data_IF_129737270917
#
_entry.id   IF_129737270917
#
_cell.length_a   1.000
_cell.length_b   1.000
_cell.length_c   1.000
_cell.angle_alpha   90.00
_cell.angle_beta   90.00
_cell.angle_gamma   90.00
#
_symmetry.space_group_name_H-M   'P 1'
#
loop_
_entity.id
_entity.type
_entity.pdbx_description
1 polymer ?
#
# COMPACT_ATOMS: atom_id res chain seq x y z
N UNK A 1 34.24 48.66 47.14
CA UNK A 1 32.84 48.59 45.89
C UNK A 1 31.92 49.93 46.12
N UNK A 2 31.39 50.32 44.84
CA UNK A 2 30.69 51.09 45.05
C UNK A 2 29.86 50.79 44.97
N UNK A 3 27.99 50.80 46.05
CA UNK A 3 27.21 50.32 46.19
C UNK A 3 26.31 50.41 44.80
N UNK A 4 26.52 51.77 44.59
CA UNK A 4 25.76 51.84 43.24
C UNK A 4 25.77 51.14 41.88
N UNK A 5 27.59 50.89 41.84
CA UNK A 5 27.60 49.96 40.50
C UNK A 5 27.16 48.29 40.87
N UNK A 6 27.28 48.08 42.00
CA UNK A 6 26.38 46.91 42.62
C UNK A 6 24.66 46.27 42.80
N UNK A 7 24.61 47.66 42.63
CA UNK A 7 23.00 47.79 42.09
C UNK A 7 22.83 47.45 40.75
N UNK A 8 23.31 48.83 40.61
CA UNK A 8 23.18 48.47 38.47
C UNK A 8 23.33 46.99 38.22
N UNK A 9 25.03 46.70 38.45
CA UNK A 9 24.91 45.01 37.99
C UNK A 9 24.02 44.50 38.29
N UNK A 10 23.13 44.03 39.58
CA UNK A 10 22.21 43.18 40.06
C UNK A 10 21.37 43.48 39.20
N UNK A 11 20.74 45.08 38.78
CA UNK A 11 19.58 45.08 38.11
C UNK A 11 19.46 44.49 36.44
N UNK A 12 20.64 44.61 35.84
CA UNK A 12 21.17 44.52 34.73
C UNK A 12 21.19 42.90 34.03
N UNK A 13 21.61 41.51 35.36
CA UNK A 13 21.64 40.66 35.59
C UNK A 13 20.10 39.57 35.50
N UNK A 14 19.26 40.85 36.29
CA UNK A 14 18.39 40.14 36.95
C UNK A 14 17.35 40.58 35.60
N UNK A 15 17.54 41.35 35.01
CA UNK A 15 16.75 42.10 33.60
C UNK A 15 17.38 40.46 32.45
N UNK A 16 18.66 40.82 32.15
CA UNK A 16 19.20 39.35 30.80
C UNK A 16 18.56 38.17 31.63
N UNK A 17 18.89 37.74 32.98
CA UNK A 17 18.34 36.27 33.18
C UNK A 17 16.99 35.84 33.21
N UNK A 18 15.82 36.82 33.33
CA UNK A 18 14.40 37.38 32.81
C UNK A 18 13.79 36.69 31.19
N UNK A 19 15.15 37.76 30.22
CA UNK A 19 14.91 37.62 28.98
C UNK A 19 15.75 36.61 28.37
N UNK A 20 16.69 35.98 29.04
CA UNK A 20 17.18 34.79 28.36
C UNK A 20 16.24 33.55 28.78
N UNK A 21 15.24 33.57 30.54
CA UNK A 21 14.41 32.67 30.54
C UNK A 21 12.87 32.99 29.70
N UNK A 22 12.89 33.50 29.33
CA UNK A 22 12.16 34.30 28.49
C UNK A 22 11.97 33.73 27.09
N UNK A 23 13.40 33.84 26.24
CA UNK A 23 13.56 33.82 24.90
C UNK A 23 13.36 32.31 25.02
N UNK A 24 14.60 31.45 25.74
CA UNK A 24 14.79 30.25 25.48
C UNK A 24 13.55 29.70 26.26
N UNK A 25 13.02 30.13 26.77
CA UNK A 25 11.69 29.10 27.07
C UNK A 25 10.40 29.32 26.15
N UNK A 26 10.34 30.34 25.25
CA UNK A 26 9.75 30.29 24.30
C UNK A 26 9.95 29.59 23.41
N UNK A 27 11.63 29.71 22.55
CA UNK A 27 12.19 29.32 21.85
C UNK A 27 11.78 27.38 21.93
N UNK A 28 11.86 26.75 23.23
CA UNK A 28 11.64 25.76 23.37
C UNK A 28 10.07 25.09 23.26
N UNK A 29 9.55 26.06 23.58
CA UNK A 29 7.78 25.60 23.64
C UNK A 29 7.39 25.58 21.98
N UNK A 30 8.56 26.25 20.95
CA UNK A 30 7.72 26.60 20.07
C UNK A 30 8.37 25.39 19.15
N UNK A 31 9.84 24.86 19.27
CA UNK A 31 10.51 23.50 18.98
C UNK A 31 9.35 22.55 19.62
N UNK A 32 9.14 22.46 20.50
CA UNK A 32 8.73 20.86 21.30
C UNK A 32 7.28 21.38 20.10
N UNK A 33 5.93 22.12 20.11
CA UNK A 33 5.11 22.21 19.12
C UNK A 33 5.16 22.13 17.56
N UNK A 34 6.40 22.54 16.99
CA UNK A 34 7.09 21.60 15.84
C UNK A 34 7.22 20.55 15.61
N UNK A 35 8.12 20.16 16.71
CA UNK A 35 8.54 18.55 16.46
C UNK A 35 6.96 17.32 16.82
N UNK A 36 5.85 18.00 17.53
CA UNK A 36 4.57 17.16 17.89
C UNK A 36 4.37 17.82 16.46
N UNK A 37 3.59 18.75 15.72
CA UNK A 37 3.58 18.82 14.69
C UNK A 37 3.92 18.23 13.47
N UNK A 38 5.24 17.83 13.43
CA UNK A 38 6.03 16.86 12.48
C UNK A 38 5.66 15.68 12.54
N UNK A 39 5.63 14.90 14.21
CA UNK A 39 5.11 13.76 14.61
C UNK A 39 3.67 13.29 13.77
N UNK A 40 2.93 14.47 13.81
CA UNK A 40 1.14 14.19 13.70
C UNK A 40 1.38 13.79 11.90
N UNK A 41 1.93 14.77 11.26
CA UNK A 41 2.51 14.75 9.93
C UNK A 41 3.04 13.21 9.40
N UNK A 42 3.92 13.08 10.44
CA UNK A 42 4.48 11.50 9.97
C UNK A 42 3.53 10.35 10.60
N UNK A 43 2.68 10.74 10.70
CA UNK A 43 1.68 9.34 11.46
C UNK A 43 0.64 9.56 10.30
N UNK A 44 0.00 10.73 9.77
CA UNK A 44 -0.81 10.64 8.86
C UNK A 44 -0.03 10.33 7.37
N UNK A 45 1.44 10.99 7.11
CA UNK A 45 1.66 10.17 5.92
C UNK A 45 1.79 8.65 5.98
N UNK A 46 1.83 7.89 6.94
CA UNK A 46 2.34 6.69 7.32
C UNK A 46 0.98 6.23 6.51
N UNK A 47 -0.41 6.69 7.19
CA UNK A 47 -1.86 6.09 6.85
C UNK A 47 -1.92 6.49 5.30
N UNK A 48 -1.73 7.55 4.69
CA UNK A 48 -2.13 7.76 3.73
C UNK A 48 -1.10 6.64 2.59
N UNK A 49 0.21 6.40 2.88
CA UNK A 49 0.80 5.47 1.97
C UNK A 49 0.42 4.33 1.93
N UNK A 50 -0.38 3.56 2.91
CA UNK A 50 -1.00 2.00 3.19
C UNK A 50 -2.52 2.47 2.21
N UNK A 51 -2.84 3.68 1.55
CA UNK A 51 -4.30 3.75 1.39
C UNK A 51 -4.22 3.65 0.07
N UNK A 52 -3.10 4.81 -0.18
CA UNK A 52 -2.32 4.89 -1.42
C UNK A 52 -1.82 3.80 -2.28
N UNK A 53 -1.12 2.94 -1.66
CA UNK A 53 -0.42 1.29 -2.01
C UNK A 53 -1.89 0.19 -2.33
N UNK A 54 -2.40 0.50 -1.02
CA UNK A 54 -4.06 -0.60 -1.70
C UNK A 54 -4.84 -0.17 -2.88
N UNK A 55 -5.33 1.45 -2.86
CA UNK A 55 -5.58 1.74 -4.53
C UNK A 55 -4.58 1.30 -5.62
N UNK A 56 -3.62 1.16 -5.90
CA UNK A 56 -2.66 0.80 -6.75
C UNK A 56 -2.65 -0.29 -6.87
N UNK A 57 -2.26 -1.67 -6.02
CA UNK A 57 -2.28 -2.74 -5.87
C UNK A 57 -3.92 -3.25 -6.55
N UNK A 58 -5.11 -2.63 -5.94
CA UNK A 58 -6.51 -2.54 -6.58
C UNK A 58 -6.38 -2.85 -8.52
N UNK A 59 -5.87 -1.04 -8.90
CA UNK A 59 -5.79 -1.08 -10.22
C UNK A 59 -4.72 -1.99 -11.29
N UNK A 60 -4.02 -2.44 -10.39
CA UNK A 60 -2.32 -3.55 -11.14
C UNK A 60 -3.26 -4.92 -10.97
N UNK A 61 -4.17 -4.99 -10.00
CA UNK A 61 -4.44 -6.55 -9.72
C UNK A 61 -4.52 -7.36 -10.89
N UNK A 62 -5.56 -6.72 -12.19
CA UNK A 62 -5.26 -7.70 -13.51
C UNK A 62 -4.10 -7.78 -14.04
N UNK A 63 -3.49 -6.60 -14.10
CA UNK A 63 -2.05 -6.91 -14.65
C UNK A 63 -1.18 -7.83 -14.10
N UNK A 64 -0.96 -7.87 -13.15
CA UNK A 64 -0.22 -8.90 -12.07
C UNK A 64 -0.72 -9.92 -12.24
N UNK A 65 -2.21 -10.68 -12.41
CA UNK A 65 -2.55 -11.96 -12.67
C UNK A 65 -2.20 -12.37 -13.74
N UNK A 66 -2.19 -11.45 -15.26
CA UNK A 66 -1.67 -11.24 -16.43
C UNK A 66 -0.41 -12.15 -16.55
N UNK A 67 0.37 -11.47 -16.19
CA UNK A 67 2.07 -11.28 -15.91
C UNK A 67 2.09 -12.70 -15.40
N UNK A 68 1.81 -12.89 -13.86
CA UNK A 68 2.00 -14.32 -13.12
C UNK A 68 1.58 -15.56 -14.31
N UNK A 69 0.24 -15.21 -14.89
CA UNK A 69 0.03 -16.53 -15.54
C UNK A 69 1.18 -16.83 -16.95
N UNK A 70 1.70 -15.47 -17.28
CA UNK A 70 2.78 -15.74 -18.54
C UNK A 70 4.29 -16.45 -18.29
N UNK A 71 4.22 -15.71 -16.46
CA UNK A 71 5.54 -16.09 -16.22
C UNK A 71 5.11 -17.44 -15.60
N UNK A 72 4.51 -17.96 -15.23
CA UNK A 72 4.32 -19.29 -14.74
C UNK A 72 3.93 -20.50 -16.44
N UNK A 73 2.81 -20.05 -17.53
CA UNK A 73 3.55 -20.67 -18.66
C UNK A 73 5.07 -20.64 -19.07
N UNK A 74 5.68 -19.55 -19.24
CA UNK A 74 6.86 -19.86 -19.43
C UNK A 74 7.90 -20.45 -18.82
N UNK A 75 7.94 -20.19 -16.72
CA UNK A 75 8.61 -21.43 -16.19
C UNK A 75 8.45 -23.08 -16.25
N UNK A 76 6.92 -23.09 -16.60
CA UNK A 76 6.61 -24.57 -16.97
C UNK A 76 7.37 -25.05 -18.17
N UNK A 77 6.84 -24.14 -19.54
CA UNK A 77 7.92 -24.60 -20.86
C UNK A 77 9.30 -24.73 -20.53
N UNK A 78 10.10 -24.12 -19.64
CA UNK A 78 11.27 -24.44 -19.20
C UNK A 78 11.64 -25.24 -18.24
N UNK A 79 11.06 -25.49 -17.78
CA UNK A 79 10.91 -26.94 -16.72
C UNK A 79 10.76 -28.41 -17.31
N UNK A 80 9.32 -28.09 -18.20
CA UNK A 80 8.85 -29.52 -18.70
C UNK A 80 9.32 -29.55 -20.01
N UNK A 81 10.66 -28.66 -20.72
CA UNK A 81 10.86 -28.92 -22.40
C UNK A 81 9.66 -29.10 -23.18
N UNK A 82 8.53 -28.94 -22.97
CA UNK A 82 7.69 -29.03 -24.03
C UNK A 82 7.59 -27.93 -24.92
N UNK A 83 6.87 -28.17 -26.28
CA UNK A 83 6.71 -27.31 -27.57
C UNK A 83 5.32 -26.95 -26.89
N UNK A 84 4.95 -25.26 -27.86
CA UNK A 84 3.92 -24.83 -27.47
C UNK A 84 2.37 -25.48 -27.86
N UNK A 85 2.95 -26.53 -28.94
CA UNK A 85 1.60 -27.59 -29.04
C UNK A 85 1.55 -28.09 -28.08
N UNK A 86 2.50 -29.13 -27.92
CA UNK A 86 2.38 -29.89 -26.32
C UNK A 86 1.59 -29.23 -25.22
N UNK A 87 2.29 -28.24 -24.68
CA UNK A 87 1.30 -27.83 -23.56
C UNK A 87 0.15 -26.80 -23.74
N UNK A 88 -0.27 -27.02 -24.64
CA UNK A 88 -1.53 -26.45 -25.38
C UNK A 88 -2.68 -28.16 -25.36
N UNK A 89 -2.43 -29.15 -24.98
CA UNK A 89 -2.97 -30.33 -24.56
C UNK A 89 -3.65 -30.72 -23.67
N UNK A 90 -4.99 -31.27 -23.44
CA UNK A 90 -5.57 -31.37 -22.00
C UNK A 90 -4.87 -31.47 -20.93
N UNK A 91 -4.31 -32.48 -20.79
CA UNK A 91 -3.46 -32.73 -19.30
C UNK A 91 -2.79 -31.77 -18.87
N UNK A 92 -1.97 -30.91 -19.34
CA UNK A 92 -1.07 -29.99 -19.36
C UNK A 92 -1.68 -28.71 -19.02
N UNK A 93 -2.81 -28.19 -19.87
CA UNK A 93 -3.81 -27.04 -19.27
C UNK A 93 -4.30 -27.44 -18.04
N UNK A 94 -4.88 -28.20 -17.52
CA UNK A 94 -5.83 -28.32 -16.57
C UNK A 94 -4.69 -28.37 -15.08
N UNK A 95 -3.30 -28.68 -14.86
CA UNK A 95 -2.38 -28.69 -14.18
C UNK A 95 -1.78 -26.97 -13.93
N UNK A 96 -1.84 -26.43 -15.01
CA UNK A 96 -1.74 -24.79 -15.32
C UNK A 96 -3.14 -24.12 -14.85
N UNK A 97 -4.01 -24.38 -14.87
CA UNK A 97 -5.33 -24.13 -14.42
C UNK A 97 -5.62 -23.95 -13.21
N UNK A 98 -5.47 -25.46 -12.70
CA UNK A 98 -5.10 -25.97 -11.11
C UNK A 98 -4.26 -24.81 -10.31
N UNK A 99 -2.94 -24.91 -10.87
CA UNK A 99 -2.17 -23.78 -10.50
C UNK A 99 -2.28 -22.47 -10.44
N UNK A 100 -2.73 -21.87 -11.11
CA UNK A 100 -2.78 -20.32 -11.47
C UNK A 100 -4.24 -20.03 -10.20
N UNK A 101 -5.04 -20.52 -10.27
CA UNK A 101 -6.19 -21.01 -9.58
C UNK A 101 -5.57 -20.52 -8.50
N UNK A 102 -5.00 -21.44 -7.51
CA UNK A 102 -4.58 -21.03 -6.29
C UNK A 102 -3.30 -19.78 -6.31
N UNK A 103 -2.40 -19.72 -7.00
CA UNK A 103 -1.78 -18.35 -7.09
C UNK A 103 -2.88 -16.88 -7.10
N UNK A 104 -3.87 -17.71 -7.72
CA UNK A 104 -4.81 -16.27 -7.93
C UNK A 104 -6.11 -15.99 -6.52
N UNK A 105 -6.08 -16.97 -5.74
CA UNK A 105 -6.65 -17.06 -4.68
C UNK A 105 -5.69 -16.48 -3.31
N UNK A 106 -4.19 -17.11 -3.54
CA UNK A 106 -3.24 -16.55 -2.45
C UNK A 106 -3.14 -14.58 -2.65
N UNK A 107 -3.48 -14.19 -3.89
CA UNK A 107 -2.84 -13.02 -4.31
C UNK A 107 -4.32 -12.31 -3.70
N UNK A 108 -5.65 -12.40 -4.57
CA UNK A 108 -6.89 -12.39 -3.82
C UNK A 108 -6.81 -12.03 -2.23
N UNK A 109 -6.30 -13.24 -1.41
CA UNK A 109 -6.80 -13.16 0.13
C UNK A 109 -5.17 -11.94 0.67
N UNK A 110 -4.45 -11.56 -0.05
CA UNK A 110 -3.40 -10.83 0.33
C UNK A 110 -3.75 -9.32 -0.08
N UNK A 111 -4.58 -8.72 -1.21
CA UNK A 111 -5.57 -7.95 -1.47
C UNK A 111 -6.35 -7.37 -0.48
N UNK A 112 -6.92 -8.97 -0.55
CA UNK A 112 -8.28 -8.57 0.71
C UNK A 112 -7.77 -7.60 2.19
N UNK A 113 -6.38 -8.53 2.70
CA UNK A 113 -5.88 -8.02 3.99
C UNK A 113 -5.76 -6.86 3.82
N UNK A 114 -4.70 -6.29 2.40
CA UNK A 114 -4.55 -4.90 2.64
C UNK A 114 -5.59 -3.72 2.51
N UNK A 115 -6.67 -4.60 1.56
CA UNK A 115 -8.10 -3.54 2.14
C UNK A 115 -8.34 -3.55 3.36
N UNK A 116 -8.51 -4.46 3.88
CA UNK A 116 -8.85 -4.16 5.32
C UNK A 116 -8.11 -2.98 6.45
N UNK A 117 -6.67 -3.22 6.40
CA UNK A 117 -5.60 -2.24 6.80
C UNK A 117 -5.90 -0.67 5.65
N UNK A 118 -5.89 -0.68 4.49
CA UNK A 118 -6.56 0.33 4.44
C UNK A 118 -7.60 1.38 4.39
N UNK A 119 -8.59 0.60 4.93
CA UNK A 119 -9.79 0.90 5.68
C UNK A 119 -9.60 1.37 7.12
N UNK A 120 -8.91 0.34 8.04
CA UNK A 120 -8.00 1.24 9.93
C UNK A 120 -7.74 2.12 9.19
N UNK A 121 -6.57 2.43 8.12
CA UNK A 121 -6.07 3.72 8.07
C UNK A 121 -6.66 4.86 7.86
N UNK A 122 -7.99 4.65 6.85
CA UNK A 122 -8.92 5.57 6.29
C UNK A 122 -9.74 6.36 7.82
N UNK A 123 -10.16 5.03 8.62
CA UNK A 123 -10.60 5.81 10.09
C UNK A 123 -9.75 6.44 11.18
N UNK A 124 -8.59 6.52 10.67
CA UNK A 124 -7.69 7.12 11.50
C UNK A 124 -7.05 8.45 10.53
N UNK A 125 -7.23 8.08 9.50
CA UNK A 125 -6.81 10.14 8.39
C UNK A 125 -7.94 10.67 8.90
N UNK A 126 -9.43 9.87 9.01
CA UNK A 126 -10.74 10.59 9.28
C UNK A 126 -10.72 11.36 10.34
N UNK A 127 -10.40 10.59 11.55
CA UNK A 127 -10.25 10.96 12.77
C UNK A 127 -9.46 11.87 13.37
N UNK A 128 -8.20 12.02 12.37
CA UNK A 128 -6.98 12.56 12.88
C UNK A 128 -6.64 13.94 11.76
N UNK A 129 -7.65 14.30 10.34
CA UNK A 129 -7.25 14.79 9.72
C UNK A 129 -7.98 15.56 9.38
N UNK A 130 -9.72 15.83 9.88
CA UNK A 130 -10.92 16.02 9.63
C UNK A 130 -10.51 17.58 9.72
N UNK A 131 -9.88 18.02 10.72
CA UNK A 131 -9.71 19.76 10.81
C UNK A 131 -8.53 20.34 9.82
N UNK A 132 -7.52 19.51 8.92
CA UNK A 132 -6.51 19.81 8.08
C UNK A 132 -7.02 20.07 6.59
N UNK A 133 -7.88 19.26 6.12
CA UNK A 133 -8.23 19.37 4.80
C UNK A 133 -9.98 18.50 4.86
N UNK A 134 -11.10 19.28 5.27
CA UNK A 134 -12.50 19.09 5.13
C UNK A 134 -12.56 17.87 3.91
N UNK A 135 -12.36 19.26 2.82
CA UNK A 135 -12.61 18.39 1.08
C UNK A 135 -12.44 17.36 0.97
N UNK A 136 -11.39 17.21 1.47
CA UNK A 136 -9.82 15.72 0.91
C UNK A 136 -10.95 14.44 2.05
N UNK A 137 -11.32 14.99 3.53
CA UNK A 137 -12.09 14.31 4.40
C UNK A 137 -13.84 13.96 3.95
N UNK A 138 -14.00 14.50 3.03
CA UNK A 138 -15.42 14.02 2.42
C UNK A 138 -14.90 12.76 1.29
N UNK A 139 -14.49 13.35 0.86
CA UNK A 139 -13.89 12.18 -0.85
C UNK A 139 -13.51 10.70 -0.17
N UNK A 140 -12.89 11.17 0.69
CA UNK A 140 -12.51 9.43 1.71
C UNK A 140 -13.13 9.05 2.53
N UNK A 141 -14.07 9.65 2.90
CA UNK A 141 -15.93 9.07 3.57
C UNK A 141 -16.34 8.24 2.51
N UNK A 142 -16.29 9.13 1.64
CA UNK A 142 -17.47 8.28 0.02
C UNK A 142 -16.65 7.05 0.02
N UNK A 143 -15.29 7.52 -0.57
CA UNK A 143 -14.21 6.12 -0.91
C UNK A 143 -14.65 4.75 0.32
N UNK A 144 -14.24 5.06 1.15
CA UNK A 144 -14.57 4.30 2.65
C UNK A 144 -15.65 3.48 2.37
N UNK A 145 -17.22 4.61 2.50
CA UNK A 145 -18.33 3.60 2.19
C UNK A 145 -18.38 3.03 0.94
N UNK A 146 -17.88 3.08 -0.24
CA UNK A 146 -18.02 2.27 -1.45
C UNK A 146 -17.05 0.92 -1.35
N UNK A 147 -16.10 1.13 -0.77
CA UNK A 147 -15.09 -0.08 -0.30
C UNK A 147 -16.07 -1.07 0.25
N UNK A 148 -16.38 -0.46 1.54
CA UNK A 148 -17.57 -1.61 2.54
C UNK A 148 -18.55 -2.28 1.54
N UNK A 149 -19.52 -1.55 0.55
CA UNK A 149 -21.00 -1.81 -0.22
C UNK A 149 -20.10 -2.68 -1.28
N UNK A 150 -19.12 -2.44 -2.11
CA UNK A 150 -19.01 -2.74 -3.31
C UNK A 150 -17.61 -3.61 -3.52
N UNK A 151 -16.32 -3.89 -2.82
CA UNK A 151 -15.67 -4.68 -3.67
C UNK A 151 -15.27 -6.23 -3.07
N UNK A 152 -15.97 -6.00 -1.57
CA UNK A 152 -15.59 -7.57 -1.24
C UNK A 152 -16.53 -8.19 -1.48
N UNK A 153 -18.34 -7.76 -1.22
CA UNK A 153 -19.07 -8.53 -1.51
C UNK A 153 -19.86 -8.76 -3.22
N UNK A 154 -19.77 -8.16 -3.45
CA UNK A 154 -19.84 -8.24 -5.05
C UNK A 154 -18.98 -9.41 -5.82
N UNK A 155 -17.38 -9.18 -5.62
CA UNK A 155 -16.79 -10.00 -6.08
C UNK A 155 -17.33 -11.96 -5.73
N UNK A 156 -17.36 -11.76 -4.47
CA UNK A 156 -17.67 -12.53 -3.77
C UNK A 156 -18.87 -13.38 -4.00
N UNK A 157 -20.05 -12.35 -5.07
CA UNK A 157 -21.60 -12.80 -5.24
C UNK A 157 -21.30 -13.31 -6.26
N UNK A 158 -21.02 -12.09 -7.12
CA UNK A 158 -21.40 -12.01 -8.88
C UNK A 158 -20.66 -13.20 -9.63
N UNK A 159 -19.85 -13.64 -9.49
CA UNK A 159 -19.26 -15.10 -10.32
C UNK A 159 -20.32 -15.48 -11.25
N UNK A 160 -21.57 -14.88 -10.97
CA UNK A 160 -23.18 -15.56 -11.97
C UNK A 160 -23.56 -14.84 -13.06
N UNK A 161 -23.42 -13.60 -13.20
CA UNK A 161 -23.78 -12.19 -13.43
C UNK A 161 -22.92 -11.38 -14.34
N UNK A 162 -22.34 -12.10 -15.68
CA UNK A 162 -21.38 -11.89 -16.44
C UNK A 162 -21.02 -10.42 -16.85
N UNK A 163 -22.23 -9.78 -17.58
CA UNK A 163 -22.17 -8.40 -18.46
C UNK A 163 -22.13 -7.43 -17.06
N UNK A 164 -22.72 -7.44 -15.57
CA UNK A 164 -22.22 -6.39 -15.29
C UNK A 164 -21.58 -5.93 -13.98
N UNK A 165 -21.53 -7.10 -14.22
CA UNK A 165 -19.77 -7.18 -13.29
C UNK A 165 -18.23 -6.53 -14.11
N UNK A 166 -18.43 -6.94 -15.42
CA UNK A 166 -17.49 -6.51 -16.32
C UNK A 166 -17.62 -5.34 -16.84
N UNK A 167 -18.10 -4.22 -16.66
CA UNK A 167 -18.44 -3.08 -16.83
C UNK A 167 -17.90 -2.53 -15.09
N UNK A 168 -18.57 -2.86 -14.32
CA UNK A 168 -17.86 -2.76 -13.00
C UNK A 168 -16.46 -2.41 -12.67
N UNK A 169 -15.95 -4.02 -12.88
CA UNK A 169 -14.95 -3.67 -12.88
C UNK A 169 -14.10 -3.25 -13.76
N UNK A 170 -13.88 -3.03 -14.87
CA UNK A 170 -13.23 -2.32 -15.95
C UNK A 170 -13.66 -1.00 -16.14
N UNK A 171 -14.78 -0.44 -15.91
CA UNK A 171 -14.62 1.30 -16.06
C UNK A 171 -14.89 1.81 -14.58
N UNK A 172 -15.67 1.35 -13.71
CA UNK A 172 -16.07 2.05 -11.80
C UNK A 172 -14.61 1.56 -11.56
N UNK A 173 -13.83 0.55 -11.10
CA UNK A 173 -13.16 0.16 -10.24
C UNK A 173 -11.85 1.17 -10.78
N UNK A 174 -11.50 1.09 -11.67
CA UNK A 174 -10.51 2.18 -12.46
C UNK A 174 -10.75 3.76 -11.91
N UNK A 175 -11.55 3.69 -12.32
CA UNK A 175 -12.16 5.19 -12.35
C UNK A 175 -12.23 5.85 -10.79
N UNK A 176 -12.32 5.05 -9.76
CA UNK A 176 -12.55 5.59 -8.33
C UNK A 176 -11.42 5.19 -7.84
N UNK A 177 -10.64 4.29 -8.35
CA UNK A 177 -9.30 3.85 -7.55
C UNK A 177 -8.37 5.08 -8.06
N UNK A 178 -8.52 5.58 -9.50
CA UNK A 178 -7.60 7.25 -9.94
C UNK A 178 -7.89 8.51 -9.42
N UNK A 179 -9.64 8.20 -9.18
CA UNK A 179 -9.47 9.39 -8.16
C UNK A 179 -8.95 9.64 -7.19
N UNK A 180 -9.07 8.60 -6.44
CA UNK A 180 -8.36 8.37 -5.46
C UNK A 180 -7.32 8.81 -4.95
N UNK A 181 -6.22 7.74 -5.84
CA UNK A 181 -4.87 7.96 -5.99
C UNK A 181 -4.64 9.47 -5.83
N UNK A 182 -5.12 10.40 -7.16
CA UNK A 182 -4.58 11.93 -7.12
C UNK A 182 -5.27 12.79 -5.92
N UNK A 183 -5.91 12.19 -5.04
CA UNK A 183 -6.59 13.15 -4.23
C UNK A 183 -5.32 12.77 -3.09
N UNK A 184 -5.11 11.69 -2.76
CA UNK A 184 -4.17 11.27 -1.85
C UNK A 184 -2.78 11.51 -2.26
N UNK A 185 -2.14 11.49 -3.59
CA UNK A 185 -1.15 12.48 -3.90
C UNK A 185 -0.62 13.83 -3.64
N UNK A 186 -1.75 14.64 -4.14
CA UNK A 186 -1.94 15.72 -3.61
C UNK A 186 -1.24 16.31 -2.64
N UNK A 187 -2.44 15.97 -1.30
CA UNK A 187 -1.97 15.02 0.28
C UNK A 187 -0.64 15.11 0.61
N UNK A 188 -0.16 14.07 -0.01
CA UNK A 188 0.95 13.24 0.49
C UNK A 188 2.21 14.22 0.18
N UNK A 189 1.87 15.27 -1.39
CA UNK A 189 2.93 16.34 -1.74
C UNK A 189 2.94 17.43 -0.25
N UNK A 190 1.52 17.68 -0.63
CA UNK A 190 1.01 19.02 0.58
C UNK A 190 1.86 18.61 2.18
N UNK A 191 1.71 17.73 2.87
CA UNK A 191 2.73 16.80 3.73
C UNK A 191 4.01 16.74 3.89
N UNK A 192 4.61 16.05 2.59
CA UNK A 192 5.89 15.91 2.81
C UNK A 192 6.97 17.11 2.35
N UNK A 193 6.21 18.11 1.64
CA UNK A 193 6.72 19.16 1.40
C UNK A 193 7.15 20.15 3.13
N UNK A 194 6.08 19.85 4.03
CA UNK A 194 6.23 20.01 5.30
C UNK A 194 6.80 19.67 6.23
N UNK A 195 7.60 18.33 6.22
CA UNK A 195 8.64 17.41 6.88
C UNK A 195 9.88 17.72 6.54
N UNK A 196 10.25 17.62 5.16
CA UNK A 196 11.85 17.58 4.68
C UNK A 196 12.05 16.78 3.57
N UNK A 197 12.86 17.64 2.80
CA UNK A 197 13.13 17.23 1.33
C UNK A 197 13.49 15.42 1.62
N UNK A 198 14.45 15.20 1.84
CA UNK A 198 14.38 13.75 1.95
C UNK A 198 13.38 12.63 2.28
N UNK A 199 12.26 13.05 2.67
CA UNK A 199 11.08 12.33 3.20
C UNK A 199 10.89 12.42 2.02
N UNK A 200 10.36 13.88 0.86
CA UNK A 200 9.70 14.25 0.08
C UNK A 200 10.14 13.04 -1.16
N UNK A 201 11.72 12.69 -1.28
CA UNK A 201 12.28 12.43 -2.29
C UNK A 201 11.99 10.70 -1.93
N UNK A 202 12.02 10.41 -0.83
CA UNK A 202 11.68 8.74 -0.44
C UNK A 202 10.71 8.47 -0.67
N UNK A 203 9.93 9.20 -0.41
CA UNK A 203 7.91 8.87 -0.64
C UNK A 203 7.84 9.06 -2.45
N UNK A 204 8.11 9.92 -2.99
CA UNK A 204 8.23 10.24 -4.49
C UNK A 204 8.98 8.90 -5.40
N UNK A 205 10.05 8.23 -4.64
CA UNK A 205 10.59 6.75 -5.47
C UNK A 205 9.61 5.92 -4.93
N UNK A 206 9.06 5.57 -3.74
CA UNK A 206 7.78 4.68 -3.22
C UNK A 206 6.72 5.13 -3.71
N UNK A 207 6.40 6.38 -4.49
CA UNK A 207 4.54 6.14 -5.15
C UNK A 207 5.43 5.64 -6.35
N UNK A 208 6.15 5.67 -6.98
CA UNK A 208 7.10 5.13 -9.14
C UNK A 208 6.76 3.54 -8.47
N UNK A 209 7.39 3.39 -7.33
CA UNK A 209 7.38 1.55 -7.18
C UNK A 209 5.61 0.64 -7.13
N UNK A 210 5.17 1.87 -6.41
CA UNK A 210 3.66 1.70 -6.08
C UNK A 210 2.67 1.24 -7.82
N UNK A 211 3.18 2.17 -8.42
CA UNK A 211 2.23 2.31 -9.73
C UNK A 211 3.35 1.50 -11.00
N UNK A 212 4.05 0.91 -10.65
CA UNK A 212 4.67 -0.14 -11.37
C UNK A 212 3.96 -1.94 -10.93
N UNK A 213 3.49 -2.30 -12.26
CA UNK A 213 2.39 -3.31 -12.41
C UNK A 213 3.54 -4.32 -12.29
N UNK A 214 5.11 -4.76 -12.79
CA UNK A 214 5.87 -5.35 -12.85
C UNK A 214 6.18 -6.73 -11.68
N UNK A 215 6.17 -7.60 -11.85
CA UNK A 215 6.60 -8.61 -10.68
C UNK A 215 8.36 -8.68 -10.93
N UNK A 216 8.61 -8.26 -9.96
CA UNK A 216 10.12 -9.24 -9.40
C UNK A 216 10.33 -10.21 -9.53
N UNK A 217 11.13 -11.05 -10.02
CA UNK A 217 11.60 -12.18 -10.46
C UNK A 217 11.52 -13.02 -9.14
N UNK A 218 11.83 -12.10 -7.45
CA UNK A 218 12.08 -12.59 -6.45
C UNK A 218 10.76 -12.85 -5.85
N UNK A 219 9.69 -12.02 -6.20
CA UNK A 219 7.95 -12.04 -5.89
C UNK A 219 7.60 -13.22 -6.95
N UNK A 220 7.52 -13.12 -8.03
CA UNK A 220 7.74 -14.92 -8.70
C UNK A 220 7.80 -15.84 -7.95
N UNK A 221 9.18 -16.16 -7.68
CA UNK A 221 9.60 -16.96 -6.99
C UNK A 221 9.01 -17.97 -5.90
N UNK A 222 8.60 -16.41 -4.95
CA UNK A 222 8.06 -16.89 -3.45
C UNK A 222 6.49 -17.47 -4.04
N UNK A 223 5.80 -17.05 -5.23
CA UNK A 223 4.64 -17.44 -5.37
C UNK A 223 4.45 -18.82 -6.18
N UNK A 224 5.36 -19.32 -6.48
CA UNK A 224 5.70 -20.58 -6.91
C UNK A 224 6.53 -21.68 -6.12
N UNK A 225 7.66 -21.01 -4.95
CA UNK A 225 7.33 -22.26 -4.45
C UNK A 225 6.52 -22.64 -2.98
N UNK A 226 5.66 -22.05 -2.35
CA UNK A 226 4.61 -22.23 -2.43
C UNK A 226 3.56 -22.85 -3.00
N UNK A 227 3.06 -22.83 -4.18
CA UNK A 227 2.39 -23.78 -4.95
C UNK A 227 2.82 -24.88 -5.89
N UNK A 228 4.05 -24.78 -6.19
CA UNK A 228 4.59 -25.73 -7.05
C UNK A 228 5.29 -27.22 -6.22
N UNK A 229 5.82 -26.84 -5.29
CA UNK A 229 6.18 -28.20 -4.16
C UNK A 229 5.26 -29.09 -3.89
N UNK A 230 3.99 -29.19 -3.66
CA UNK A 230 3.16 -30.13 -3.57
C UNK A 230 2.92 -31.46 -4.85
N UNK A 231 2.95 -30.68 -6.04
CA UNK A 231 2.92 -31.72 -7.22
C UNK A 231 4.31 -32.64 -7.45
N UNK A 232 5.44 -32.18 -7.19
CA UNK A 232 6.32 -33.48 -7.38
C UNK A 232 6.27 -34.64 -6.45
N UNK A 233 5.49 -34.62 -5.28
CA UNK A 233 5.03 -35.49 -4.77
C UNK A 233 4.18 -36.20 -4.96
N UNK A 234 3.17 -35.80 -5.30
CA UNK A 234 2.08 -36.65 -6.01
C UNK A 234 2.51 -37.71 -7.20
N UNK A 235 3.30 -37.19 -7.72
CA UNK A 235 3.82 -38.45 -9.06
C UNK A 235 5.16 -39.44 -8.55
N UNK A 236 5.79 -39.01 -7.45
CA UNK A 236 6.34 -40.13 -6.70
C UNK A 236 5.62 -40.91 -5.97
N UNK A 237 4.30 -40.69 -5.31
CA UNK A 237 3.34 -41.61 -5.03
C UNK A 237 2.83 -42.98 -6.48
N UNK A 238 2.62 -42.23 -7.09
CA UNK A 238 2.19 -42.59 -7.95
C UNK A 238 2.75 -43.71 -9.17
N UNK A 239 4.23 -43.41 -8.66
CA UNK A 239 5.20 -44.98 -9.72
C UNK A 239 5.34 -45.91 -8.74
N UNK A 240 5.03 -45.73 -6.90
CA UNK A 240 5.18 -47.10 -6.38
C UNK A 240 4.07 -47.67 -6.10
N UNK A 241 2.69 -47.55 -6.53
CA UNK A 241 1.73 -48.65 -6.57
C UNK A 241 1.48 -49.38 -8.09
N UNK A 242 1.97 -48.85 -8.79
CA UNK A 242 2.68 -49.89 -9.74
C UNK A 242 3.36 -50.96 -10.48
N UNK A 243 4.03 -51.53 -9.63
CA UNK A 243 4.86 -52.21 -9.22
C UNK A 243 5.16 -53.24 -7.35
N UNK A 244 3.51 -54.05 -7.69
CA UNK A 244 3.11 -55.50 -6.97
C UNK A 244 1.78 -56.11 -7.77
#
# INVERSE_FOLDING_TARGET
>A
MNIYLQITISIVTLFLSAYLAYYFGIQSIRSKEKDEKKKKLRKLLYHLLIVRKTSSDKLNFKKRLNQINEAQEKFLRELTGYSIEEFSNMNTKEIVEKQFSLISESLFNKLKNEAENSKKSIEVILTDYIEFDPLFSLSLKDYNSEIKTMFLEKVLTEYKNEVDFYLFEQLFVPHFEHKIIMEIDEVIHSITSRLDSKTQREVQELLIFYDNPTIDSSEFESYIKNVVVPINNSKDKNKNHESH
#
